data_IF_666660345563
#
_entry.id   IF_666660345563
#
_cell.length_a   1.000
_cell.length_b   1.000
_cell.length_c   1.000
_cell.angle_alpha   90.00
_cell.angle_beta   90.00
_cell.angle_gamma   90.00
#
_symmetry.space_group_name_H-M   'P 1'
#
loop_
_entity.id
_entity.type
_entity.pdbx_description
1 polymer ?
#
# COMPACT_ATOMS: atom_id res chain seq x y z
N UNK A 1 -2.66 -25.80 -17.55
CA UNK A 1 -1.65 -24.27 -17.46
C UNK A 1 -0.62 -24.12 -16.59
N UNK A 2 0.37 -23.42 -17.04
CA UNK A 2 1.18 -23.23 -16.72
C UNK A 2 0.83 -22.63 -14.89
N UNK A 3 1.30 -22.60 -13.92
CA UNK A 3 1.21 -21.91 -12.63
C UNK A 3 1.60 -20.70 -12.57
N UNK A 4 0.48 -19.42 -12.32
CA UNK A 4 1.36 -17.99 -12.11
C UNK A 4 2.04 -17.82 -11.73
N UNK A 5 3.21 -16.96 -12.08
CA UNK A 5 4.18 -16.46 -11.06
C UNK A 5 4.70 -15.15 -10.50
N UNK A 6 4.76 -15.08 -9.22
CA UNK A 6 4.64 -14.24 -8.31
C UNK A 6 5.66 -13.43 -8.14
N UNK A 7 5.65 -12.56 -8.32
CA UNK A 7 7.30 -11.76 -7.84
C UNK A 7 6.46 -10.63 -6.45
N UNK A 8 7.34 -10.93 -5.32
CA UNK A 8 7.19 -10.47 -3.79
C UNK A 8 8.29 -9.31 -4.08
N UNK A 9 7.98 -7.95 -3.37
CA UNK A 9 8.60 -6.97 -3.04
C UNK A 9 8.37 -6.45 -1.33
N UNK A 10 9.52 -6.95 -0.50
CA UNK A 10 9.18 -6.31 0.65
C UNK A 10 9.83 -5.02 0.89
N UNK A 11 8.96 -4.10 1.47
CA UNK A 11 10.19 -2.83 1.90
C UNK A 11 10.84 -2.35 3.60
N UNK A 12 11.81 -2.78 3.79
CA UNK A 12 12.07 -2.47 5.15
C UNK A 12 13.03 -0.43 5.19
N UNK A 13 12.51 -0.85 6.79
CA UNK A 13 13.28 0.75 6.77
C UNK A 13 13.27 1.33 8.62
N UNK A 14 14.52 1.33 8.93
CA UNK A 14 14.81 1.02 10.65
C UNK A 14 14.57 0.29 11.19
N UNK A 15 14.23 -0.96 10.68
CA UNK A 15 13.64 -2.08 11.61
C UNK A 15 14.47 -3.20 11.07
N UNK A 16 15.02 -4.21 11.83
CA UNK A 16 15.78 -5.36 11.49
C UNK A 16 14.60 -6.33 11.26
N UNK A 17 15.22 -7.18 9.75
CA UNK A 17 14.58 -8.96 9.50
C UNK A 17 14.00 -9.18 10.90
N UNK A 18 14.57 -9.46 12.02
CA UNK A 18 14.05 -10.02 12.98
C UNK A 18 12.86 -9.61 13.79
N UNK A 19 13.17 -8.20 13.45
CA UNK A 19 11.73 -7.10 14.35
C UNK A 19 10.76 -7.01 13.15
N UNK A 20 10.55 -7.55 11.86
CA UNK A 20 9.85 -7.26 10.98
C UNK A 20 9.23 -8.57 11.16
N UNK A 21 7.61 -7.96 11.45
CA UNK A 21 6.70 -9.15 11.44
C UNK A 21 6.25 -9.69 9.82
N UNK A 22 5.81 -9.50 9.17
CA UNK A 22 5.97 -9.58 8.16
C UNK A 22 7.58 -10.78 7.67
N UNK A 23 8.52 -10.25 7.61
CA UNK A 23 9.35 -11.16 7.20
C UNK A 23 9.31 -12.95 7.98
N UNK A 24 9.15 -12.57 9.68
CA UNK A 24 9.36 -12.96 10.60
C UNK A 24 7.82 -14.74 10.00
N UNK A 25 6.73 -13.76 9.31
CA UNK A 25 5.84 -14.66 9.66
C UNK A 25 5.70 -15.11 7.95
N UNK A 26 6.03 -14.43 6.97
CA UNK A 26 6.82 -14.99 5.67
C UNK A 26 8.05 -16.27 5.45
N UNK A 27 8.58 -16.07 6.25
CA UNK A 27 9.82 -16.88 6.46
C UNK A 27 9.15 -18.37 7.12
N UNK A 28 8.71 -17.95 8.41
CA UNK A 28 7.72 -19.76 8.86
C UNK A 28 6.65 -20.07 8.07
N UNK A 29 5.96 -19.06 7.26
CA UNK A 29 5.02 -19.81 6.06
C UNK A 29 5.66 -20.46 5.01
N UNK A 30 6.87 -19.77 4.34
CA UNK A 30 7.64 -20.48 3.47
C UNK A 30 8.29 -22.15 3.69
N UNK A 31 8.82 -22.06 5.75
CA UNK A 31 9.26 -23.57 5.89
C UNK A 31 8.37 -24.49 6.09
N UNK A 32 7.08 -24.07 6.18
CA UNK A 32 5.85 -25.16 6.31
C UNK A 32 4.61 -25.60 4.41
N UNK A 33 5.62 -24.46 3.91
CA UNK A 33 4.45 -24.24 2.68
C UNK A 33 5.78 -24.87 1.31
N UNK A 34 6.37 -25.41 1.16
CA UNK A 34 7.00 -25.74 0.13
C UNK A 34 6.84 -25.98 -1.34
N UNK A 35 5.52 -26.06 -1.35
CA UNK A 35 4.44 -25.72 -2.59
C UNK A 35 4.57 -24.04 -3.15
N UNK A 36 5.06 -23.10 -2.39
CA UNK A 36 5.25 -22.26 -2.70
C UNK A 36 6.34 -21.41 -3.34
N UNK A 37 8.01 -22.53 -3.32
CA UNK A 37 9.09 -22.27 -3.70
C UNK A 37 9.09 -22.18 -5.05
N UNK A 38 8.27 -22.66 -5.89
CA UNK A 38 8.43 -23.02 -6.96
C UNK A 38 7.45 -21.82 -7.70
N UNK A 39 6.72 -21.01 -7.25
CA UNK A 39 5.75 -19.71 -7.58
C UNK A 39 6.14 -18.81 -7.35
N UNK A 40 6.86 -18.14 -6.15
CA UNK A 40 7.40 -16.81 -5.49
C UNK A 40 8.82 -17.03 -5.70
N UNK A 41 9.29 -15.27 -6.24
CA UNK A 41 10.30 -14.99 -5.49
C UNK A 41 10.64 -13.73 -4.96
N UNK A 42 11.39 -13.27 -4.40
CA UNK A 42 11.08 -12.03 -3.26
C UNK A 42 12.27 -11.00 -3.41
N UNK A 43 11.92 -9.94 -3.66
CA UNK A 43 13.00 -8.62 -3.37
C UNK A 43 12.52 -7.85 -2.04
N UNK A 44 13.86 -7.99 -1.39
CA UNK A 44 14.16 -7.45 0.13
C UNK A 44 14.84 -6.15 -0.35
N UNK A 45 13.76 -5.07 -0.25
CA UNK A 45 14.19 -3.41 -0.73
C UNK A 45 14.70 -2.52 0.60
N UNK A 46 15.95 -2.62 1.08
CA UNK A 46 15.96 -2.20 2.37
C UNK A 46 16.59 -0.38 2.25
N UNK A 47 15.90 -0.04 2.92
CA UNK A 47 16.35 1.67 3.06
C UNK A 47 16.50 2.14 3.87
N UNK A 48 17.25 1.27 5.03
CA UNK A 48 17.84 1.52 5.93
C UNK A 48 18.92 2.41 5.93
N UNK A 49 19.49 3.46 6.83
CA UNK A 49 21.09 3.44 6.61
C UNK A 49 22.05 2.10 6.76
N UNK A 50 21.70 1.08 7.33
CA UNK A 50 22.98 0.12 7.68
C UNK A 50 22.56 -1.24 7.00
N UNK A 51 23.01 -1.38 5.76
CA UNK A 51 23.03 -2.89 5.36
C UNK A 51 22.57 -3.83 6.16
N UNK A 52 22.17 -5.03 6.38
CA UNK A 52 21.56 -6.06 6.71
C UNK A 52 21.98 -7.43 6.29
N UNK A 53 22.30 -8.69 6.98
CA UNK A 53 22.68 -10.07 6.18
C UNK A 53 21.47 -10.90 6.06
N UNK A 54 20.87 -11.10 5.20
CA UNK A 54 19.70 -11.89 4.67
C UNK A 54 19.83 -13.13 4.86
N UNK A 55 18.85 -14.00 5.90
CA UNK A 55 19.14 -14.97 6.05
C UNK A 55 18.81 -15.59 4.58
N UNK A 56 19.34 -17.09 4.48
CA UNK A 56 19.02 -18.01 3.06
C UNK A 56 17.13 -18.11 3.67
N UNK A 57 16.39 -18.26 2.35
CA UNK A 57 15.14 -18.49 2.24
C UNK A 57 14.85 -19.84 1.20
N UNK A 58 13.45 -20.26 1.04
CA UNK A 58 13.45 -21.26 0.48
C UNK A 58 13.08 -21.17 -0.56
N UNK A 59 12.77 -19.78 -1.21
CA UNK A 59 12.54 -19.35 -2.74
C UNK A 59 13.46 -18.31 -3.10
N UNK A 60 13.97 -18.18 -4.32
CA UNK A 60 15.23 -17.09 -4.89
C UNK A 60 14.19 -15.85 -4.29
N UNK A 61 15.67 -15.11 -3.54
CA UNK A 61 15.68 -13.85 -3.30
C UNK A 61 17.11 -13.13 -3.58
N UNK A 62 16.49 -11.89 -3.31
CA UNK A 62 17.48 -10.80 -3.90
C UNK A 62 17.40 -9.68 -2.55
N UNK A 63 18.19 -8.92 -2.27
CA UNK A 63 18.25 -8.51 -1.72
C UNK A 63 19.33 -6.56 -2.00
N UNK A 64 18.78 -5.94 -2.17
CA UNK A 64 19.01 -4.08 -2.10
C UNK A 64 18.87 -3.34 -0.87
N UNK A 65 20.28 -2.98 -0.40
CA UNK A 65 20.31 -1.61 0.63
C UNK A 65 20.48 -0.69 -0.51
N UNK A 66 19.42 0.58 -0.04
CA UNK A 66 19.66 2.08 -0.78
C UNK A 66 19.40 2.74 0.80
N UNK A 67 20.66 3.28 1.13
CA UNK A 67 20.63 4.29 2.40
C UNK A 67 19.96 5.46 2.34
N UNK A 68 19.99 5.92 0.78
CA UNK A 68 19.45 6.97 0.17
C UNK A 68 17.82 7.27 0.67
N UNK A 69 17.44 6.36 0.68
CA UNK A 69 16.03 6.18 1.46
C UNK A 69 14.79 6.85 0.54
N UNK A 70 14.88 6.62 -1.15
CA UNK A 70 14.36 7.05 -2.15
C UNK A 70 12.57 6.94 -2.06
N UNK A 71 12.52 5.77 -0.45
CA UNK A 71 11.11 6.37 -0.53
C UNK A 71 10.36 4.63 -1.07
N UNK A 72 8.75 4.17 -0.73
CA UNK A 72 8.34 2.82 -1.36
C UNK A 72 8.39 2.97 -2.78
N UNK A 73 7.69 4.14 -3.25
CA UNK A 73 7.62 4.28 -4.94
C UNK A 73 8.50 3.30 -5.85
N UNK A 74 9.88 3.84 -4.92
CA UNK A 74 11.22 3.52 -5.65
C UNK A 74 11.50 2.11 -5.63
N UNK A 75 11.42 1.32 -4.34
CA UNK A 75 11.31 0.16 -3.91
C UNK A 75 10.54 -0.50 -5.05
N UNK A 76 8.93 -0.31 -4.98
CA UNK A 76 7.98 -0.69 -5.74
C UNK A 76 8.22 -0.90 -7.24
N UNK A 77 9.30 0.47 -7.67
CA UNK A 77 9.33 0.29 -8.94
C UNK A 77 10.78 -0.51 -9.66
N UNK A 78 11.80 -1.09 -8.47
CA UNK A 78 12.54 -2.05 -8.92
C UNK A 78 12.04 -3.37 -8.49
N UNK A 79 10.85 -3.41 -7.71
CA UNK A 79 10.28 -4.69 -7.62
C UNK A 79 9.85 -5.21 -9.29
N UNK A 80 8.86 -4.22 -9.74
CA UNK A 80 8.28 -4.39 -10.95
C UNK A 80 9.18 -4.54 -11.83
N UNK A 81 10.53 -3.81 -12.01
CA UNK A 81 11.46 -3.91 -12.94
C UNK A 81 12.12 -5.28 -13.07
N UNK A 82 12.65 -6.18 -11.75
CA UNK A 82 12.84 -7.94 -11.55
C UNK A 82 11.48 -8.65 -11.85
N UNK A 83 10.51 -8.31 -11.59
CA UNK A 83 9.24 -8.81 -11.76
C UNK A 83 9.36 -9.00 -13.42
N UNK A 84 9.23 -8.11 -14.27
CA UNK A 84 9.40 -8.22 -15.79
C UNK A 84 10.49 -9.02 -16.19
N UNK A 85 11.94 -8.95 -15.92
CA UNK A 85 12.60 -9.79 -16.22
C UNK A 85 12.81 -10.95 -15.64
N UNK A 86 12.36 -11.46 -14.59
CA UNK A 86 11.70 -12.91 -14.62
C UNK A 86 10.34 -13.11 -15.12
N UNK A 87 9.79 -12.59 -16.03
CA UNK A 87 8.41 -12.93 -16.36
C UNK A 87 7.51 -13.42 -16.03
N UNK A 88 7.40 -12.34 -14.50
CA UNK A 88 6.00 -12.75 -13.43
C UNK A 88 4.48 -12.45 -14.15
N UNK A 89 3.80 -12.88 -13.67
CA UNK A 89 2.31 -12.20 -13.81
C UNK A 89 2.19 -11.38 -12.97
N UNK A 90 2.49 -11.55 -12.31
CA UNK A 90 2.32 -10.66 -10.43
C UNK A 90 2.95 -10.06 -9.71
N UNK A 91 2.94 -8.96 -9.24
CA UNK A 91 4.01 -8.09 -8.67
C UNK A 91 2.90 -8.56 -6.83
N UNK A 92 3.75 -8.76 -5.89
CA UNK A 92 2.86 -8.60 -4.37
C UNK A 92 3.78 -7.38 -3.48
N UNK A 93 3.17 -6.69 -2.93
CA UNK A 93 3.62 -5.96 -2.15
C UNK A 93 3.57 -5.91 -0.42
N UNK A 94 4.89 -6.06 0.12
CA UNK A 94 4.67 -5.88 1.65
C UNK A 94 5.10 -5.09 2.00
N UNK A 95 4.49 -4.57 3.60
CA UNK A 95 5.31 -3.57 4.38
C UNK A 95 6.00 -4.82 5.24
N UNK A 96 7.07 -3.90 6.19
CA UNK A 96 7.63 -4.52 7.34
C UNK A 96 6.78 -5.10 8.77
N UNK A 97 5.77 -4.86 8.63
CA UNK A 97 4.51 -4.79 10.02
C UNK A 97 3.12 -5.47 9.66
N UNK A 98 2.70 -6.05 8.81
CA UNK A 98 1.80 -7.10 8.21
C UNK A 98 2.13 -8.25 9.08
N UNK A 99 1.13 -8.85 9.62
CA UNK A 99 0.88 -10.19 10.49
C UNK A 99 0.36 -11.40 8.96
N UNK A 100 1.14 -11.83 8.38
CA UNK A 100 0.83 -12.64 7.19
C UNK A 100 0.02 -14.39 7.79
N UNK A 101 -0.98 -14.79 7.19
CA UNK A 101 -1.44 -15.79 7.24
C UNK A 101 -1.32 -16.83 6.47
N UNK A 102 -1.48 -18.27 6.87
CA UNK A 102 -1.61 -19.57 6.06
C UNK A 102 -2.65 -19.24 4.79
N UNK A 103 -3.98 -18.70 5.42
CA UNK A 103 -5.26 -18.62 4.63
C UNK A 103 -4.62 -17.52 3.63
N UNK A 104 -4.31 -16.03 4.02
CA UNK A 104 -3.82 -15.29 3.14
C UNK A 104 -3.01 -15.48 1.67
N UNK A 105 -1.68 -16.42 2.03
CA UNK A 105 -0.97 -16.71 1.40
C UNK A 105 -1.84 -17.77 0.27
N UNK A 106 -2.74 -18.71 0.99
CA UNK A 106 -3.46 -20.05 0.21
C UNK A 106 -4.32 -18.84 -0.84
N UNK A 107 -4.89 -17.92 -0.38
CA UNK A 107 -6.22 -17.66 -1.03
C UNK A 107 -5.07 -16.44 -2.37
N UNK A 108 -3.94 -15.89 -1.96
CA UNK A 108 -3.14 -15.34 -3.18
C UNK A 108 -2.77 -15.90 -4.28
N UNK A 109 -2.71 -17.54 -3.90
CA UNK A 109 -1.76 -18.29 -5.21
C UNK A 109 -3.07 -18.67 -5.56
N UNK A 110 -4.74 -19.20 -4.97
CA UNK A 110 -5.72 -19.62 -5.75
C UNK A 110 -6.16 -18.57 -6.90
N UNK A 111 -6.33 -16.92 -6.33
CA UNK A 111 -6.49 -15.87 -6.82
C UNK A 111 -6.43 -16.01 -8.33
N UNK A 112 -4.50 -15.66 -8.19
CA UNK A 112 -3.78 -15.63 -9.10
C UNK A 112 -4.14 -16.50 -9.91
N UNK A 113 -4.15 -17.61 -10.02
CA UNK A 113 -4.43 -18.59 -11.01
C UNK A 113 -5.78 -18.65 -11.80
N UNK A 114 -6.96 -18.38 -10.66
CA UNK A 114 -8.54 -17.60 -11.82
C UNK A 114 -8.30 -16.70 -12.25
N UNK A 115 -7.22 -15.80 -12.35
CA UNK A 115 -7.22 -14.41 -12.66
C UNK A 115 -6.95 -14.55 -14.29
N UNK A 116 -6.82 -15.88 -14.67
CA UNK A 116 -6.09 -16.52 -16.11
C UNK A 116 -6.97 -15.98 -17.52
N UNK A 117 -8.15 -15.41 -16.93
CA UNK A 117 -9.12 -14.64 -18.27
C UNK A 117 -9.32 -13.15 -18.51
N UNK A 118 -8.07 -12.35 -17.39
CA UNK A 118 -8.15 -10.67 -17.34
C UNK A 118 -9.19 -10.43 -16.66
N UNK A 119 -9.68 -10.76 -15.76
CA UNK A 119 -11.14 -10.85 -15.11
C UNK A 119 -10.86 -9.46 -13.83
N UNK A 120 -9.63 -9.31 -13.74
CA UNK A 120 -9.13 -8.71 -12.42
C UNK A 120 -7.53 -8.24 -12.71
N UNK A 121 -7.22 -6.94 -12.03
CA UNK A 121 -5.84 -6.68 -12.23
C UNK A 121 -5.38 -6.31 -10.77
N UNK A 122 -5.72 -6.25 -9.63
CA UNK A 122 -5.49 -6.58 -8.64
C UNK A 122 -6.28 -7.47 -7.42
N UNK A 123 -5.64 -7.83 -6.91
CA UNK A 123 -6.14 -8.59 -5.64
C UNK A 123 -5.46 -7.66 -4.51
N UNK A 124 -6.72 -7.96 -3.07
CA UNK A 124 -6.31 -7.15 -2.16
C UNK A 124 -7.14 -7.45 -1.13
N UNK A 125 -6.29 -7.70 0.35
CA UNK A 125 -6.73 -8.37 1.60
C UNK A 125 -7.67 -7.12 1.87
N UNK A 126 -8.55 -8.00 3.16
CA UNK A 126 -8.84 -6.87 4.01
C UNK A 126 -7.85 -6.72 5.44
N UNK A 127 -6.96 -5.10 5.55
CA UNK A 127 -6.55 -4.95 6.72
C UNK A 127 -7.66 -4.38 7.79
N UNK A 128 -7.31 -5.24 8.77
CA UNK A 128 -7.74 -5.01 10.35
C UNK A 128 -6.81 -4.27 11.46
N UNK A 129 -7.11 -3.22 12.05
CA UNK A 129 -6.96 -3.13 13.25
C UNK A 129 -7.84 -2.70 14.49
N UNK A 130 -7.19 -3.93 15.57
CA UNK A 130 -8.68 -3.90 16.55
C UNK A 130 -10.03 -4.23 16.22
N UNK A 131 -10.00 -5.76 15.20
CA UNK A 131 -11.48 -5.99 14.86
C UNK A 131 -12.14 -4.63 13.72
N UNK A 132 -11.17 -3.58 13.84
CA UNK A 132 -12.14 -2.67 12.15
C UNK A 132 -11.72 -2.63 11.41
N UNK A 133 -11.91 -2.62 9.86
CA UNK A 133 -11.60 -2.62 8.71
C UNK A 133 -11.08 -1.11 8.49
N UNK A 134 -9.75 -1.35 7.71
CA UNK A 134 -8.83 -0.27 7.43
C UNK A 134 -9.35 0.12 6.10
N UNK A 135 -8.88 -1.42 5.34
CA UNK A 135 -9.15 -1.57 4.11
C UNK A 135 -9.20 -2.51 3.19
N UNK A 136 -9.92 -2.69 2.03
CA UNK A 136 -9.97 -1.08 1.33
C UNK A 136 -11.30 -0.51 2.09
N UNK A 137 -11.15 0.67 0.91
CA UNK A 137 -12.33 1.80 1.06
C UNK A 137 -13.18 2.12 0.45
N UNK A 138 -13.98 2.06 0.49
CA UNK A 138 -15.37 2.54 -0.48
C UNK A 138 -15.02 4.21 -1.23
N UNK A 139 -14.76 4.80 -2.03
CA UNK A 139 -14.66 5.97 -2.67
C UNK A 139 -14.94 7.20 -1.94
N UNK A 140 -13.70 8.12 -1.40
CA UNK A 140 -13.90 9.15 -0.15
C UNK A 140 -15.04 9.92 -0.32
N UNK A 141 -15.83 9.82 0.63
CA UNK A 141 -17.00 10.59 1.10
C UNK A 141 -16.37 11.59 1.43
N UNK A 142 -17.23 12.72 2.10
CA UNK A 142 -16.94 13.74 2.79
C UNK A 142 -16.60 14.04 4.33
N UNK A 143 -17.03 12.67 4.93
CA UNK A 143 -16.99 12.66 6.53
C UNK A 143 -15.99 11.61 6.44
N UNK A 144 -15.86 10.62 6.24
CA UNK A 144 -14.35 9.82 6.09
C UNK A 144 -14.68 8.31 5.24
N UNK A 145 -13.48 8.00 5.41
CA UNK A 145 -13.52 6.83 4.25
C UNK A 145 -14.46 5.55 5.06
N UNK A 146 -14.98 5.38 4.42
CA UNK A 146 -16.23 4.32 4.37
C UNK A 146 -15.33 2.59 3.97
N UNK A 147 -15.06 2.09 4.91
CA UNK A 147 -14.31 0.60 4.64
C UNK A 147 -15.62 -0.12 4.12
N UNK A 148 -15.08 -1.12 3.30
CA UNK A 148 -16.12 -2.15 2.81
C UNK A 148 -16.34 -3.00 4.00
N UNK A 149 -17.21 -3.71 4.05
CA UNK A 149 -17.72 -4.83 5.09
C UNK A 149 -16.87 -5.68 4.83
N UNK A 150 -16.70 -6.29 6.46
CA UNK A 150 -15.35 -7.50 6.79
C UNK A 150 -15.86 -8.77 5.59
N UNK A 151 -17.50 -9.11 5.28
CA UNK A 151 -18.14 -10.14 4.76
C UNK A 151 -17.53 -9.98 3.26
N UNK A 152 -17.17 -8.44 2.74
CA UNK A 152 -17.12 -8.44 1.28
C UNK A 152 -16.44 -9.04 0.59
N UNK A 153 -16.60 -9.83 -0.46
CA UNK A 153 -15.17 -10.87 -1.27
C UNK A 153 -16.06 -10.61 -2.84
N UNK A 154 -14.82 -11.19 -3.79
CA UNK A 154 -14.82 -11.23 -5.53
C UNK A 154 -14.39 -9.72 -5.64
N UNK A 155 -14.51 -9.86 -7.29
CA UNK A 155 -14.32 -8.71 -8.05
C UNK A 155 -15.22 -7.71 -7.80
N UNK A 156 -14.78 -6.28 -7.14
CA UNK A 156 -15.70 -5.20 -6.81
C UNK A 156 -16.47 -4.65 -7.82
N UNK A 157 -17.94 -3.94 -7.78
CA UNK A 157 -18.52 -3.30 -8.99
C UNK A 157 -18.44 -1.58 -8.69
N UNK A 158 -17.41 -1.73 -7.40
CA UNK A 158 -17.48 -0.15 -7.33
C UNK A 158 -16.09 0.15 -6.93
N UNK A 159 -15.66 1.67 -7.22
CA UNK A 159 -14.13 1.82 -6.85
C UNK A 159 -13.89 2.26 -5.62
N UNK A 160 -12.81 1.31 -5.12
CA UNK A 160 -12.41 0.95 -4.15
C UNK A 160 -10.54 1.87 -3.78
N UNK A 161 -10.33 2.18 -2.38
CA UNK A 161 -9.47 2.51 -2.31
C UNK A 161 -8.30 1.82 -1.16
N UNK A 162 -7.72 0.61 -2.07
CA UNK A 162 -7.23 -0.26 -1.19
C UNK A 162 -5.84 0.33 -0.48
N UNK A 163 -5.08 0.14 0.44
CA UNK A 163 -4.18 0.09 1.08
C UNK A 163 -2.53 -0.86 0.39
N UNK A 164 -1.54 -0.98 -0.19
CA UNK A 164 -0.32 -1.65 -1.03
C UNK A 164 0.12 -2.93 0.32
N UNK A 165 -0.49 -2.51 1.78
CA UNK A 165 0.10 -3.70 2.63
C UNK A 165 -0.59 -4.91 1.78
N UNK A 166 0.15 -6.27 1.58
CA UNK A 166 -0.63 -7.18 1.30
C UNK A 166 -1.47 -7.39 -0.37
N UNK A 167 -0.94 -6.11 -0.66
CA UNK A 167 -1.50 -6.10 -2.36
C UNK A 167 -1.28 -7.06 -3.08
N UNK A 168 -1.90 -7.59 -4.74
CA UNK A 168 -1.13 -8.32 -4.86
C UNK A 168 -1.59 -7.52 -6.99
N UNK A 169 -1.08 -7.19 -7.34
CA UNK A 169 -0.82 -6.46 -8.93
C UNK A 169 -0.42 -7.05 -10.23
N UNK A 170 -1.40 -7.19 -11.21
CA UNK A 170 -0.58 -7.58 -12.48
C UNK A 170 0.07 -6.77 -12.93
N UNK A 171 1.05 -7.55 -13.32
CA UNK A 171 2.56 -6.88 -13.53
C UNK A 171 2.18 -6.49 -15.24
N UNK A 172 1.56 -6.67 -15.75
CA UNK A 172 0.91 -6.53 -17.37
C UNK A 172 0.13 -5.16 -17.33
N UNK A 173 -0.58 -4.59 -16.32
CA UNK A 173 -1.47 -3.43 -15.83
C UNK A 173 -0.60 -2.74 -14.99
N UNK A 174 0.12 -2.69 -14.81
CA UNK A 174 1.45 -1.98 -14.03
C UNK A 174 2.12 -1.23 -15.18
N UNK A 175 2.72 -1.99 -15.98
CA UNK A 175 3.35 -1.73 -16.98
C UNK A 175 2.61 -0.93 -18.33
N UNK A 176 1.37 -1.46 -18.74
CA UNK A 176 0.60 -0.63 -18.89
C UNK A 176 0.44 0.81 -18.38
N UNK A 177 0.33 1.09 -17.38
CA UNK A 177 0.24 2.16 -16.48
C UNK A 177 1.71 3.22 -16.72
N UNK A 178 2.41 2.29 -17.26
CA UNK A 178 4.04 3.08 -17.08
C UNK A 178 4.69 3.07 -15.83
N UNK A 179 4.28 2.35 -15.12
CA UNK A 179 4.45 1.54 -13.54
C UNK A 179 3.74 2.67 -12.34
N UNK A 180 4.35 2.40 -11.52
CA UNK A 180 4.02 3.30 -10.02
C UNK A 180 3.59 4.85 -10.55
N UNK A 181 2.58 5.58 -9.92
CA UNK A 181 2.65 7.15 -10.17
C UNK A 181 3.95 7.87 -9.46
N UNK A 182 4.54 8.90 -10.49
CA UNK A 182 5.25 10.08 -9.81
C UNK A 182 4.74 10.96 -9.10
N UNK A 183 5.56 11.36 -8.05
CA UNK A 183 5.71 12.78 -6.98
C UNK A 183 4.91 11.99 -6.02
N UNK A 184 4.64 10.49 -6.09
CA UNK A 184 3.78 9.74 -4.57
C UNK A 184 5.36 9.22 -3.87
N UNK A 185 6.33 9.48 -2.54
CA UNK A 185 7.81 8.67 -2.66
C UNK A 185 7.03 7.35 -1.62
N UNK A 186 5.99 7.87 -0.65
CA UNK A 186 5.57 7.23 0.39
C UNK A 186 3.86 7.67 0.62
N UNK A 187 3.60 8.55 0.86
CA UNK A 187 2.46 8.71 1.08
C UNK A 187 1.62 8.85 0.06
N UNK A 188 -0.12 8.25 -0.02
CA UNK A 188 -0.70 8.58 -0.88
C UNK A 188 -0.70 7.88 -2.41
N UNK A 189 0.58 6.47 -1.95
CA UNK A 189 1.34 5.97 -3.48
C UNK A 189 -0.16 5.15 -3.36
N UNK A 190 -0.56 4.34 -2.89
CA UNK A 190 -1.35 3.18 -2.69
C UNK A 190 -2.56 3.62 -3.57
N UNK A 191 -3.50 4.91 -2.96
CA UNK A 191 -4.44 5.41 -3.55
C UNK A 191 -4.15 5.99 -4.90
N UNK A 192 -3.10 7.19 -5.14
CA UNK A 192 -3.01 6.93 -6.46
C UNK A 192 -2.87 6.03 -7.65
N UNK A 193 -2.00 4.52 -7.37
CA UNK A 193 -1.70 3.71 -7.83
C UNK A 193 -3.20 3.06 -8.00
N UNK A 194 -3.92 2.97 -7.10
CA UNK A 194 -5.33 2.14 -7.31
C UNK A 194 -6.29 2.75 -8.28
N UNK A 195 -6.63 3.90 -7.99
CA UNK A 195 -7.23 5.44 -8.93
C UNK A 195 -7.02 5.08 -10.37
N UNK A 196 -5.55 5.17 -10.23
CA UNK A 196 -4.92 5.07 -12.18
C UNK A 196 -5.28 3.78 -12.64
N UNK A 197 -5.47 2.67 -12.06
CA UNK A 197 -5.77 1.13 -12.30
C UNK A 197 -7.14 1.28 -12.76
N UNK A 198 -7.97 1.94 -11.80
CA UNK A 198 -9.49 1.32 -12.30
C UNK A 198 -10.26 2.68 -13.17
N UNK A 199 -9.24 3.84 -13.25
CA UNK A 199 -9.58 5.37 -13.95
C UNK A 199 -9.43 4.20 -15.75
N UNK A 200 -8.40 3.48 -15.63
CA UNK A 200 -8.19 2.78 -16.81
C UNK A 200 -9.07 1.48 -17.13
N UNK A 201 -10.01 1.25 -16.18
CA UNK A 201 -10.43 -0.12 -16.53
C UNK A 201 -10.47 -1.13 -15.95
N UNK A 202 -9.14 -1.36 -14.92
CA UNK A 202 -8.93 -2.30 -14.08
C UNK A 202 -10.14 -2.53 -12.79
N UNK A 203 -10.16 -3.87 -12.24
CA UNK A 203 -11.17 -4.46 -11.32
C UNK A 203 -10.18 -4.64 -10.45
N UNK A 204 -10.58 -4.80 -9.28
CA UNK A 204 -10.07 -5.05 -7.93
C UNK A 204 -10.92 -6.25 -7.40
N UNK A 205 -9.98 -7.21 -7.21
CA UNK A 205 -10.98 -8.68 -6.14
C UNK A 205 -10.15 -8.48 -4.91
N UNK A 206 -11.53 -8.29 -4.20
CA UNK A 206 -11.31 -8.61 -2.55
C UNK A 206 -11.03 -9.57 -1.88
N UNK A 207 -10.27 -9.97 -1.24
CA UNK A 207 -9.87 -11.38 -0.94
C UNK A 207 -10.85 -11.57 0.49
N UNK A 208 -11.26 -12.82 1.02
CA UNK A 208 -11.57 -13.30 2.24
C UNK A 208 -10.95 -13.44 3.34
N UNK A 209 -9.83 -13.69 3.06
CA UNK A 209 -8.55 -13.05 4.13
C UNK A 209 -8.48 -11.67 4.60
N UNK A 210 -8.42 -11.62 6.01
CA UNK A 210 -8.36 -10.72 6.91
C UNK A 210 -6.91 -10.64 7.16
N UNK A 211 -5.96 -9.33 7.49
CA UNK A 211 -4.28 -9.23 7.95
C UNK A 211 -4.52 -8.16 8.97
N UNK A 212 -4.11 -8.31 9.91
CA UNK A 212 -4.03 -7.62 11.05
C UNK A 212 -3.10 -6.20 10.84
N UNK A 213 -3.26 -5.61 10.62
CA UNK A 213 -2.51 -4.23 10.62
C UNK A 213 -2.65 -2.85 11.98
N UNK A 214 -1.13 -2.90 11.78
CA UNK A 214 -0.68 -1.53 13.16
C UNK A 214 -0.70 -0.26 12.05
N UNK A 215 -1.81 0.66 11.96
CA UNK A 215 -1.74 2.17 11.82
C UNK A 215 -0.37 3.16 12.27
N UNK A 216 0.66 3.22 11.84
CA UNK A 216 1.74 4.05 11.75
C UNK A 216 1.41 5.26 12.03
N UNK A 217 0.71 6.15 11.39
CA UNK A 217 -0.05 7.19 10.82
C UNK A 217 -0.93 7.69 12.31
N UNK A 218 -1.74 7.06 13.31
CA UNK A 218 -2.77 7.51 13.99
C UNK A 218 -2.29 8.21 15.35
N UNK A 219 -0.80 8.29 15.73
CA UNK A 219 -0.45 8.60 16.82
C UNK A 219 0.05 10.02 16.50
N UNK A 220 0.31 10.42 15.18
CA UNK A 220 0.57 11.75 14.55
C UNK A 220 -0.11 13.05 14.63
N UNK A 221 -1.76 12.75 14.46
CA UNK A 221 -2.64 13.73 14.15
C UNK A 221 -2.69 14.68 15.17
N UNK A 222 -1.95 14.71 16.41
CA UNK A 222 -3.14 15.63 17.87
C UNK A 222 -1.84 16.36 18.30
N UNK A 223 -0.42 16.61 18.18
CA UNK A 223 0.39 17.60 18.31
C UNK A 223 1.07 18.50 17.28
N UNK A 224 1.17 19.49 18.06
CA UNK A 224 2.12 20.97 17.95
C UNK A 224 3.59 20.57 17.73
N UNK A 225 4.15 19.47 17.70
CA UNK A 225 5.02 18.88 18.25
C UNK A 225 5.82 19.45 16.28
N UNK A 226 7.23 19.85 16.46
CA UNK A 226 7.53 19.99 15.16
C UNK A 226 8.00 19.21 14.03
N UNK A 227 8.53 18.12 14.93
CA UNK A 227 8.78 16.87 13.70
C UNK A 227 7.63 16.36 13.42
N UNK A 228 6.31 15.87 14.51
CA UNK A 228 5.04 15.58 14.07
C UNK A 228 4.18 16.14 13.10
N UNK A 229 4.15 17.67 13.09
CA UNK A 229 3.83 18.47 11.99
C UNK A 229 4.80 18.59 10.98
N UNK A 230 6.42 18.45 10.52
CA UNK A 230 6.68 18.55 9.55
C UNK A 230 6.21 16.85 8.79
N UNK A 231 6.03 16.18 9.53
CA UNK A 231 5.18 14.77 8.81
C UNK A 231 3.81 14.67 8.34
N UNK A 232 3.33 15.56 9.10
CA UNK A 232 1.89 15.95 8.63
C UNK A 232 2.17 16.97 7.60
N UNK A 233 2.64 17.49 7.30
CA UNK A 233 3.12 18.61 6.28
C UNK A 233 3.50 17.65 4.79
N UNK A 234 4.06 16.88 4.98
CA UNK A 234 4.31 15.76 3.56
C UNK A 234 3.37 14.95 3.65
N UNK A 235 2.13 13.95 4.62
CA UNK A 235 1.08 13.37 4.38
C UNK A 235 -0.17 14.27 3.41
N UNK A 236 -0.23 16.06 3.85
CA UNK A 236 -0.94 16.65 3.29
C UNK A 236 -0.51 17.30 2.28
N UNK A 237 0.72 17.52 2.10
CA UNK A 237 1.45 17.72 0.69
C UNK A 237 1.23 16.38 -1.10
N UNK A 238 1.24 14.96 0.20
CA UNK A 238 0.71 13.59 -0.84
C UNK A 238 -0.40 13.80 -1.80
N UNK A 239 -1.34 14.16 -0.38
CA UNK A 239 -2.90 14.06 -0.09
C UNK A 239 -3.47 14.96 -1.19
N UNK A 240 -2.64 16.79 -1.00
CA UNK A 240 -3.10 18.08 -2.21
C UNK A 240 -2.93 17.66 -3.70
N UNK A 241 -1.51 16.74 -3.66
CA UNK A 241 -1.10 15.87 -5.20
C UNK A 241 -2.17 14.90 -5.54
N UNK A 242 -2.51 14.08 -4.42
CA UNK A 242 -3.48 12.95 -5.57
C UNK A 242 -4.77 13.75 -5.77
N UNK A 243 -5.39 15.16 -4.89
CA UNK A 243 -6.85 15.29 -5.43
C UNK A 243 -6.29 16.55 -6.46
N UNK A 244 -5.40 16.75 -7.05
CA UNK A 244 -5.13 17.53 -7.84
C UNK A 244 -5.14 17.00 -9.06
N UNK A 245 -4.41 15.32 -9.39
CA UNK A 245 -4.45 14.74 -10.43
C UNK A 245 -5.44 13.87 -10.34
N UNK A 246 -5.50 13.59 -9.75
CA UNK A 246 -6.86 12.31 -9.79
C UNK A 246 -7.89 12.76 -8.91
N UNK A 247 -8.58 13.59 -8.41
CA UNK A 247 -9.29 14.01 -7.55
C UNK A 247 -10.31 14.44 -8.43
N UNK A 248 -11.82 14.09 -8.69
CA UNK A 248 -13.02 14.73 -9.35
C UNK A 248 -13.02 16.33 -8.67
N UNK A 249 -13.50 17.20 -9.71
CA UNK A 249 -14.11 18.68 -9.14
C UNK A 249 -14.90 18.87 -7.63
N UNK A 250 -15.93 17.78 -7.72
CA UNK A 250 -16.38 16.95 -6.26
C UNK A 250 -15.33 17.13 -5.36
N UNK A 251 -14.84 15.92 -5.70
CA UNK A 251 -13.79 15.54 -4.19
C UNK A 251 -12.49 16.69 -3.90
N UNK A 252 -12.20 17.41 -4.90
CA UNK A 252 -11.60 18.42 -4.68
C UNK A 252 -12.15 19.76 -3.86
N UNK A 253 -13.32 20.18 -3.83
CA UNK A 253 -13.95 20.77 -3.17
C UNK A 253 -14.45 20.03 -1.89
N UNK A 254 -14.78 18.91 -1.67
CA UNK A 254 -15.03 18.34 -0.14
C UNK A 254 -13.58 18.26 0.12
N UNK A 255 -12.03 18.29 -0.53
CA UNK A 255 -11.34 18.07 0.06
C UNK A 255 -10.60 19.35 1.07
N UNK A 256 -11.16 20.30 0.26
CA UNK A 256 -10.92 22.05 0.59
C UNK A 256 -11.85 22.06 1.99
N UNK A 257 -12.73 21.67 1.43
CA UNK A 257 -13.75 22.18 2.97
C UNK A 257 -13.40 21.37 4.35
N UNK A 258 -12.91 20.37 3.99
CA UNK A 258 -12.28 18.85 5.17
C UNK A 258 -11.22 19.76 5.57
N UNK A 259 -10.50 20.29 4.46
CA UNK A 259 -9.08 21.00 5.16
C UNK A 259 -9.50 22.72 6.43
N UNK A 260 -10.54 23.19 6.10
CA UNK A 260 -10.79 24.00 6.44
C UNK A 260 -11.55 23.59 7.69
N UNK A 261 -12.29 22.89 8.01
CA UNK A 261 -13.03 21.86 9.12
C UNK A 261 -11.69 21.69 10.21
N UNK A 262 -10.89 20.98 9.39
CA UNK A 262 -9.70 20.45 10.58
C UNK A 262 -8.97 22.09 10.88
N UNK A 263 -8.83 22.66 10.09
CA UNK A 263 -7.88 24.36 11.28
C UNK A 263 -8.59 24.49 12.02
N UNK A 264 -10.26 24.84 11.98
CA UNK A 264 -10.97 25.23 12.86
C UNK A 264 -11.12 24.80 14.11
N UNK A 265 -10.94 23.36 13.79
CA UNK A 265 -10.82 22.00 14.94
C UNK A 265 -9.25 22.66 15.78
N UNK A 266 -8.36 22.53 14.66
CA UNK A 266 -6.92 22.77 15.68
C UNK A 266 -7.17 23.92 16.45
N UNK A 267 -7.70 25.23 15.92
CA UNK A 267 -7.27 26.84 16.04
C UNK A 267 -8.07 26.56 17.68
N UNK A 268 -9.64 26.25 17.56
CA UNK A 268 -10.15 25.63 19.33
C UNK A 268 -9.57 24.62 20.20
N UNK A 269 -8.58 24.05 19.85
CA UNK A 269 -8.11 23.04 20.34
C UNK A 269 -6.63 24.01 21.07
N UNK A 270 -5.78 24.93 20.36
CA UNK A 270 -4.92 26.15 21.01
C UNK A 270 -3.76 25.16 20.27
N UNK A 271 -4.15 24.54 18.73
CA UNK A 271 -3.13 24.18 17.92
C UNK A 271 -2.74 25.48 16.73
N UNK A 272 -1.99 26.43 16.87
CA UNK A 272 -2.09 27.65 16.11
C UNK A 272 -1.54 27.17 14.94
N UNK A 273 -0.03 26.54 14.79
CA UNK A 273 0.72 26.00 13.75
C UNK A 273 0.57 24.50 13.16
N UNK A 274 -1.06 24.06 13.46
CA UNK A 274 -1.17 23.16 12.79
C UNK A 274 -2.20 23.90 11.90
N UNK A 275 -3.15 24.75 12.64
CA UNK A 275 -4.15 25.52 11.87
C UNK A 275 -3.83 26.18 10.92
N UNK A 276 -2.68 26.81 10.87
CA UNK A 276 -1.98 27.37 10.14
C UNK A 276 -1.66 26.97 8.75
N UNK A 277 -0.93 25.57 8.83
CA UNK A 277 -0.41 24.46 8.25
C UNK A 277 -1.39 23.99 6.93
N UNK A 278 -2.49 23.81 7.81
CA UNK A 278 -4.06 23.09 7.16
C UNK A 278 -4.31 24.18 6.58
N UNK A 279 -5.25 25.36 6.48
CA UNK A 279 -5.70 26.73 5.69
C UNK A 279 -4.53 27.22 4.81
N UNK A 280 -3.04 27.30 4.81
CA UNK A 280 -2.26 27.08 3.96
C UNK A 280 -2.43 26.10 3.23
N UNK A 281 -2.38 25.56 3.08
CA UNK A 281 -2.86 24.23 2.27
C UNK A 281 -3.71 23.70 1.51
N UNK A 282 -4.96 24.41 2.17
CA UNK A 282 -6.48 24.58 1.81
C UNK A 282 -6.68 25.74 0.59
N UNK A 283 -6.21 26.61 0.40
CA UNK A 283 -5.41 27.76 -0.57
C UNK A 283 -4.21 27.47 -1.71
N UNK A 284 -4.04 26.34 -1.38
CA UNK A 284 -3.05 26.38 -3.00
C UNK A 284 -4.15 25.19 -3.75
N UNK A 285 -3.68 25.73 -5.00
CA UNK A 285 -4.32 25.09 -6.11
C UNK A 285 -3.82 23.64 -6.06
#
# INVERSE_FOLDING_TARGET
MSRARIFAVMVLYKRSLEESETFSTLRSLLQKRTDLAGAMSLLLYDNSPVAQKVPALPIPTQYISNPSNPGLAAAYSAGLQLAGEEAADWLLLFDQDTLLTEAYLTEVISSTQLAGNDQFDAIVPKLVEDGTVLSPHLTITLRHPKPVDITTHGVSTVSLHPYNSGAVLRVKALQEMKGFPEGFSLDSLDHATFRRLQTRGGKIFVMQAILEHKLSTNRADVSDDPVLLARQKSVLQAEQAFYRDFGTPRERFYYHVRLVWRAWKAMRAGRFRRSIMLLKTSVMP
#
